data_IF_861855133698
#
_entry.id   IF_861855133698
#
_cell.length_a   1.000
_cell.length_b   1.000
_cell.length_c   1.000
_cell.angle_alpha   90.00
_cell.angle_beta   90.00
_cell.angle_gamma   90.00
#
_symmetry.space_group_name_H-M   'P 1'
#
loop_
_entity.id
_entity.type
_entity.pdbx_description
1 polymer ?
#
# COMPACT_ATOMS: atom_id res chain seq x y z
N UNK A 1 -10.73 -12.81 -8.29
CA UNK A 1 -10.77 -11.93 -8.53
C UNK A 1 -11.47 -11.01 -7.90
N UNK A 2 -10.97 -10.17 -7.85
CA UNK A 2 -11.22 -9.05 -6.69
C UNK A 2 -12.36 -8.20 -7.49
N UNK A 3 -13.54 -7.97 -6.74
CA UNK A 3 -14.74 -7.00 -7.35
C UNK A 3 -14.69 -5.72 -6.76
N UNK A 4 -15.41 -4.74 -7.80
CA UNK A 4 -15.07 -3.25 -7.21
C UNK A 4 -16.21 -3.36 -5.75
N UNK A 5 -16.46 -3.58 -5.45
CA UNK A 5 -17.35 -3.50 -4.17
C UNK A 5 -17.18 -4.25 -2.98
N UNK A 6 -16.43 -5.08 -2.96
CA UNK A 6 -15.60 -6.17 -2.33
C UNK A 6 -14.19 -6.19 -1.42
N UNK A 7 -14.46 -5.57 -0.07
CA UNK A 7 -13.53 -5.56 0.29
C UNK A 7 -12.08 -6.70 0.90
N UNK A 8 -12.63 -7.58 -0.40
CA UNK A 8 -11.80 -8.82 -0.25
C UNK A 8 -10.11 -8.62 -0.81
N UNK A 9 -8.46 -8.96 -0.44
CA UNK A 9 -7.51 -8.61 -1.12
C UNK A 9 -6.83 -9.79 -1.94
N UNK A 10 -7.34 -9.34 -3.14
CA UNK A 10 -6.43 -10.58 -4.22
C UNK A 10 -5.34 -10.40 -4.33
N UNK A 11 -5.10 -11.47 -5.06
CA UNK A 11 -3.76 -11.76 -5.55
C UNK A 11 -3.13 -10.46 -6.64
N UNK A 12 -4.25 -10.20 -7.25
CA UNK A 12 -3.76 -8.93 -8.56
C UNK A 12 -3.83 -8.02 -7.98
N UNK A 13 -3.96 -7.77 -6.46
CA UNK A 13 -3.79 -6.58 -5.57
C UNK A 13 -2.67 -6.43 -4.94
N UNK A 14 -1.90 -7.51 -5.04
CA UNK A 14 -0.47 -7.39 -4.31
C UNK A 14 0.87 -7.04 -5.57
N UNK A 15 1.60 -6.42 -5.39
CA UNK A 15 2.90 -6.31 -5.99
C UNK A 15 3.96 -7.12 -6.26
N UNK A 16 3.94 -8.46 -7.18
CA UNK A 16 4.86 -9.40 -7.38
C UNK A 16 6.26 -9.18 -7.88
N UNK A 17 5.91 -8.39 -9.11
CA UNK A 17 7.20 -7.94 -9.88
C UNK A 17 8.19 -7.35 -9.08
N UNK A 18 9.00 -7.97 -9.07
CA UNK A 18 10.17 -7.36 -8.93
C UNK A 18 10.86 -6.40 -9.55
N UNK A 19 10.42 -6.50 -11.24
CA UNK A 19 10.53 -4.86 -11.80
C UNK A 19 9.95 -3.83 -11.31
N UNK A 20 9.03 -3.87 -10.70
CA UNK A 20 8.22 -3.02 -10.51
C UNK A 20 8.79 -2.39 -8.99
N UNK A 21 8.99 -3.15 -8.00
CA UNK A 21 9.62 -3.07 -6.79
C UNK A 21 10.83 -2.38 -6.81
N UNK A 22 12.06 -3.05 -7.94
CA UNK A 22 13.28 -2.42 -7.85
C UNK A 22 12.91 -0.98 -8.75
N UNK A 23 11.70 -0.49 -9.49
CA UNK A 23 11.37 0.60 -10.16
C UNK A 23 11.03 1.70 -8.87
N UNK A 24 10.13 1.16 -8.23
CA UNK A 24 9.52 2.07 -7.34
C UNK A 24 10.82 2.66 -5.82
N UNK A 25 11.92 1.57 -5.77
CA UNK A 25 12.69 2.26 -5.15
C UNK A 25 14.22 2.86 -5.67
N UNK A 26 14.16 2.94 -6.85
CA UNK A 26 15.08 3.62 -7.27
C UNK A 26 15.25 5.22 -7.94
N UNK A 27 13.70 5.67 -7.39
CA UNK A 27 14.03 6.77 -6.71
C UNK A 27 13.52 7.91 -7.93
N UNK A 28 13.37 7.41 -9.21
CA UNK A 28 13.59 8.02 -10.59
C UNK A 28 12.02 8.59 -10.46
N UNK A 29 10.74 8.00 -10.77
CA UNK A 29 9.41 8.09 -10.90
C UNK A 29 8.35 7.83 -9.40
N UNK A 30 9.07 7.78 -8.60
CA UNK A 30 8.34 7.72 -7.46
C UNK A 30 8.26 8.47 -7.21
N UNK A 31 6.97 8.75 -5.67
CA UNK A 31 6.71 9.86 -4.72
C UNK A 31 6.87 9.13 -3.67
N UNK A 32 6.86 9.89 -2.63
CA UNK A 32 6.42 9.05 -0.93
C UNK A 32 5.69 10.17 -0.27
N UNK A 33 4.92 9.79 0.46
CA UNK A 33 4.52 10.74 1.19
C UNK A 33 4.48 10.16 2.65
N UNK A 34 4.48 10.37 4.04
CA UNK A 34 4.53 10.36 5.28
C UNK A 34 3.62 10.50 6.45
N UNK A 35 3.19 9.36 6.67
CA UNK A 35 1.97 9.75 7.98
C UNK A 35 2.58 8.70 9.64
N UNK A 36 3.82 9.06 9.95
CA UNK A 36 3.92 8.35 11.27
C UNK A 36 3.29 7.59 11.82
N UNK A 37 3.20 5.94 11.65
CA UNK A 37 4.39 5.05 11.47
C UNK A 37 4.37 4.34 10.36
N UNK A 38 3.73 5.04 9.25
CA UNK A 38 3.94 4.90 8.28
C UNK A 38 4.27 5.76 6.90
N UNK A 39 5.11 5.35 5.94
CA UNK A 39 5.11 6.18 4.99
C UNK A 39 4.70 5.20 3.66
N UNK A 40 4.21 6.09 2.64
CA UNK A 40 4.37 5.35 1.37
C UNK A 40 4.93 5.82 0.38
N UNK A 41 5.44 5.20 -0.64
CA UNK A 41 6.09 5.22 -1.69
C UNK A 41 5.30 4.61 -2.71
N UNK A 42 5.08 5.25 -3.83
CA UNK A 42 4.05 5.00 -4.63
C UNK A 42 4.74 5.61 -6.22
N UNK A 43 3.86 5.32 -6.79
CA UNK A 43 3.93 5.68 -8.71
C UNK A 43 2.77 4.86 -9.09
N UNK A 44 2.41 5.63 -10.76
CA UNK A 44 1.46 5.02 -11.55
C UNK A 44 2.11 3.95 -12.96
N UNK A 45 2.01 3.35 -12.61
CA UNK A 45 2.89 2.50 -13.78
C UNK A 45 1.59 1.81 -14.83
N UNK A 46 1.88 1.31 -16.22
CA UNK A 46 1.31 1.16 -17.23
C UNK A 46 0.19 -0.17 -16.73
N UNK A 47 -0.90 -0.76 -16.36
CA UNK A 47 -1.70 -1.71 -16.11
C UNK A 47 -1.68 -3.06 -17.17
N UNK A 48 -1.26 -3.73 -17.07
CA UNK A 48 -1.42 -5.06 -17.69
C UNK A 48 -2.39 -6.00 -16.82
N UNK A 49 -3.32 -6.87 -17.95
CA UNK A 49 -4.11 -7.11 -18.05
C UNK A 49 -4.06 -8.21 -16.41
N UNK A 50 -3.71 -8.75 -15.91
CA UNK A 50 -3.89 -9.36 -14.79
C UNK A 50 -3.42 -8.57 -13.35
N UNK A 51 -3.42 -7.18 -13.69
CA UNK A 51 -3.34 -6.39 -12.38
C UNK A 51 -4.82 -5.50 -12.18
N UNK A 52 -4.58 -5.33 -10.65
CA UNK A 52 -5.67 -4.32 -10.47
C UNK A 52 -5.14 -3.14 -10.58
N UNK A 53 -6.57 -1.86 -10.26
CA UNK A 53 -6.07 -0.48 -9.98
C UNK A 53 -5.19 0.02 -9.16
N UNK A 54 -5.22 -0.51 -8.22
CA UNK A 54 -4.18 -0.22 -7.00
C UNK A 54 -3.47 -1.76 -6.61
N UNK A 55 -2.52 -1.57 -6.88
CA UNK A 55 -1.66 -2.52 -6.15
C UNK A 55 -0.23 -2.23 -5.17
N UNK A 56 -0.25 -2.97 -3.69
CA UNK A 56 0.17 -2.94 -3.17
C UNK A 56 1.26 -3.75 -2.26
N UNK A 57 2.34 -3.28 -1.49
CA UNK A 57 3.25 -4.21 -0.90
C UNK A 57 3.49 -3.61 0.16
N UNK A 58 4.23 -4.58 1.22
CA UNK A 58 4.02 -3.84 2.84
C UNK A 58 5.60 -4.21 3.20
N UNK A 59 6.07 -3.48 3.81
CA UNK A 59 7.34 -3.64 4.59
C UNK A 59 7.42 -3.20 5.61
N UNK A 60 7.75 -3.90 6.11
CA UNK A 60 8.22 -3.81 7.94
C UNK A 60 9.52 -3.86 8.22
N UNK A 61 10.93 -3.43 8.29
CA UNK A 61 12.16 -3.76 8.03
C UNK A 61 12.48 -4.06 9.31
N UNK A 62 13.48 -4.92 9.34
CA UNK A 62 14.02 -5.94 10.66
C UNK A 62 14.64 -4.97 11.21
N UNK A 63 15.32 -4.20 11.19
CA UNK A 63 15.75 -3.00 12.34
C UNK A 63 14.71 -2.67 13.46
N UNK A 64 13.45 -2.73 12.95
CA UNK A 64 12.36 -2.03 14.08
C UNK A 64 12.04 -3.31 14.94
N UNK A 65 11.69 -4.61 14.43
CA UNK A 65 11.65 -5.60 15.38
C UNK A 65 12.40 -7.03 14.68
N UNK A 66 13.43 -7.28 15.77
CA UNK A 66 14.45 -8.94 15.71
C UNK A 66 13.55 -10.24 15.31
N UNK A 67 12.34 -9.68 16.22
CA UNK A 67 11.46 -11.20 16.25
C UNK A 67 10.12 -10.92 14.92
N UNK A 68 10.28 -11.93 13.93
CA UNK A 68 9.42 -12.33 13.13
C UNK A 68 7.87 -11.86 13.25
N UNK A 69 7.48 -12.41 14.73
CA UNK A 69 6.02 -12.47 15.05
C UNK A 69 5.59 -10.49 15.41
N UNK A 70 6.75 -10.09 15.85
CA UNK A 70 5.94 -8.73 15.60
C UNK A 70 5.60 -8.00 14.09
N UNK A 71 6.94 -8.80 13.45
CA UNK A 71 6.78 -8.05 12.03
C UNK A 71 5.86 -8.38 11.16
N UNK A 72 4.89 -9.63 11.56
CA UNK A 72 4.30 -10.22 10.98
C UNK A 72 2.80 -9.74 11.45
N UNK A 73 2.61 -9.30 12.96
CA UNK A 73 1.47 -8.68 13.12
C UNK A 73 1.79 -7.29 12.75
N UNK A 74 2.67 -6.37 12.66
CA UNK A 74 2.44 -5.06 11.84
C UNK A 74 1.76 -5.51 10.40
N UNK A 75 2.37 -5.74 9.79
CA UNK A 75 2.30 -6.45 8.21
C UNK A 75 0.38 -6.74 8.09
N UNK A 76 -0.06 -7.72 9.06
CA UNK A 76 -1.46 -8.00 8.83
C UNK A 76 -1.94 -6.84 9.54
N UNK A 77 -2.04 -5.81 10.81
CA UNK A 77 -2.17 -4.69 10.91
C UNK A 77 -2.58 -3.30 9.22
N UNK A 78 -1.75 -4.21 8.74
CA UNK A 78 -1.28 -2.29 7.80
C UNK A 78 -2.17 -3.33 6.57
N UNK A 79 -2.01 -4.13 6.36
CA UNK A 79 -3.10 -5.05 4.98
C UNK A 79 -4.45 -4.98 5.67
N UNK A 80 -4.67 -5.41 6.61
CA UNK A 80 -6.48 -5.38 7.10
C UNK A 80 -6.89 -4.26 7.08
N UNK A 81 -6.16 -3.06 7.16
CA UNK A 81 -6.55 -1.92 7.40
C UNK A 81 -6.54 -0.94 6.20
N UNK A 82 -5.88 -1.35 5.11
CA UNK A 82 -5.93 -0.95 3.90
C UNK A 82 -7.26 -1.90 3.05
N UNK A 83 -7.34 -2.93 3.22
CA UNK A 83 -8.16 -3.49 2.99
C UNK A 83 -9.40 -3.08 3.40
N UNK A 84 -9.66 -2.54 4.92
CA UNK A 84 -11.20 -1.75 4.85
C UNK A 84 -11.64 -0.81 4.52
N UNK A 85 -10.35 0.12 3.88
CA UNK A 85 -10.38 1.32 3.71
C UNK A 85 -9.83 1.81 2.26
N UNK A 86 -9.49 0.71 1.30
CA UNK A 86 -9.24 0.71 -0.23
C UNK A 86 -10.30 1.43 -0.82
N UNK A 87 -11.79 1.11 -0.71
CA UNK A 87 -12.68 1.77 -1.94
C UNK A 87 -12.66 3.06 -2.51
N UNK A 88 -12.50 4.18 -2.09
CA UNK A 88 -12.10 5.37 -2.52
C UNK A 88 -11.02 5.60 -3.17
N UNK A 89 -9.96 4.70 -2.86
CA UNK A 89 -8.66 4.97 -3.59
C UNK A 89 -8.81 4.04 -5.11
N UNK A 90 -9.59 2.77 -5.05
CA UNK A 90 -10.03 2.16 -5.92
C UNK A 90 -10.44 2.83 -7.06
N UNK A 91 -11.51 3.52 -6.60
CA UNK A 91 -12.69 4.22 -7.16
C UNK A 91 -11.94 5.32 -8.04
N UNK A 92 -11.46 6.06 -7.36
CA UNK A 92 -10.46 7.08 -8.00
C UNK A 92 -9.43 6.91 -9.20
N UNK A 93 -8.85 5.68 -9.29
CA UNK A 93 -8.30 5.31 -10.10
C UNK A 93 -9.19 4.54 -11.60
N UNK A 94 -10.89 5.31 -11.63
CA UNK A 94 -11.08 5.31 -12.75
C UNK A 94 -11.01 6.44 -13.55
N UNK A 95 -10.10 7.51 -12.81
CA UNK A 95 -9.86 8.72 -13.63
C UNK A 95 -8.89 8.05 -14.77
N UNK A 96 -8.04 7.26 -14.18
CA UNK A 96 -6.61 6.61 -14.58
C UNK A 96 -6.66 5.42 -15.90
N UNK A 97 -7.87 5.38 -16.55
CA UNK A 97 -8.01 4.23 -17.50
C UNK A 97 -6.48 3.84 -17.88
N UNK A 98 -5.95 2.22 -17.82
CA UNK A 98 -4.47 1.82 -18.62
C UNK A 98 -4.07 1.70 -17.40
N UNK A 99 -3.98 2.75 -16.29
CA UNK A 99 -2.60 2.60 -15.33
C UNK A 99 -3.32 2.10 -13.91
N UNK A 100 -1.87 1.58 -13.43
CA UNK A 100 -1.96 1.10 -12.04
C UNK A 100 -1.00 1.84 -11.14
N UNK A 101 -1.92 2.45 -9.66
CA UNK A 101 -1.06 3.30 -8.54
C UNK A 101 -0.54 1.72 -7.90
N UNK A 102 1.48 1.90 -8.14
CA UNK A 102 1.42 0.77 -7.30
C UNK A 102 1.86 1.34 -5.79
N UNK A 103 1.94 0.97 -4.41
CA UNK A 103 1.95 1.55 -3.50
C UNK A 103 3.15 0.65 -2.39
N UNK A 104 4.06 1.49 -1.90
CA UNK A 104 4.61 0.47 -0.72
C UNK A 104 4.79 1.12 0.14
N UNK A 105 3.64 0.35 1.47
CA UNK A 105 3.79 1.06 2.54
C UNK A 105 4.71 0.32 3.56
N UNK A 106 5.71 1.48 3.94
CA UNK A 106 6.96 1.07 4.81
C UNK A 106 7.02 1.63 6.42
N UNK A 107 6.50 0.50 7.22
CA UNK A 107 6.75 0.77 8.85
C UNK A 107 7.80 1.54 9.35
N UNK A 108 7.74 2.46 10.52
CA UNK A 108 8.95 3.34 10.76
C UNK A 108 8.93 3.45 12.22
N UNK A 109 8.00 2.16 13.04
CA UNK A 109 8.42 2.61 14.44
C UNK A 109 8.88 1.00 15.08
N UNK A 110 9.85 1.83 15.78
CA UNK A 110 10.26 0.32 16.87
C UNK A 110 9.52 -0.05 17.75
N UNK A 111 8.53 -0.19 18.03
CA UNK A 111 7.30 -0.37 18.60
C UNK A 111 6.21 -0.53 18.35
N UNK A 112 5.15 -1.26 18.76
CA UNK A 112 3.86 -1.96 18.09
C UNK A 112 2.54 -0.63 18.44
N UNK A 113 2.05 -0.18 17.27
CA UNK A 113 0.42 0.51 17.55
C UNK A 113 -0.53 -0.40 17.66
N UNK A 114 -1.86 0.18 17.90
CA UNK A 114 -3.03 -0.55 18.47
C UNK A 114 -3.33 -0.30 16.48
N UNK A 115 -4.31 -1.42 16.63
CA UNK A 115 -5.14 -1.76 15.22
C UNK A 115 -5.88 -0.54 14.96
N UNK A 116 -6.34 0.56 16.07
CA UNK A 116 -7.44 1.99 15.74
C UNK A 116 -5.90 2.32 14.81
N UNK A 117 -4.72 2.80 15.67
CA UNK A 117 -4.46 3.96 15.26
C UNK A 117 -3.78 3.55 13.97
N UNK A 118 -3.57 2.00 13.44
CA UNK A 118 -3.07 1.78 12.30
C UNK A 118 -3.54 2.23 11.28
N UNK A 119 -5.15 1.98 11.33
CA UNK A 119 -5.92 2.21 10.46
C UNK A 119 -6.27 3.86 10.27
N UNK A 120 -6.46 4.48 11.17
CA UNK A 120 -6.69 5.93 11.24
C UNK A 120 -5.22 6.41 10.68
N UNK A 121 -4.42 6.05 10.63
CA UNK A 121 -2.96 6.58 9.80
C UNK A 121 -3.24 6.50 8.44
N UNK A 122 -3.66 4.95 8.21
CA UNK A 122 -4.20 4.48 6.73
C UNK A 122 -5.26 5.08 6.31
N UNK A 123 -6.22 5.66 7.02
CA UNK A 123 -7.09 6.37 6.16
C UNK A 123 -6.66 7.84 5.83
N UNK A 124 -5.20 8.51 6.99
CA UNK A 124 -4.88 9.66 5.91
C UNK A 124 -3.87 9.56 5.15
N UNK A 125 -3.30 8.61 4.68
CA UNK A 125 -2.27 8.28 3.64
C UNK A 125 -3.09 8.37 2.21
N UNK A 126 -4.45 6.83 2.47
CA UNK A 126 -5.06 7.01 1.62
C UNK A 126 -5.67 8.04 1.01
N UNK A 127 -6.39 9.14 1.78
CA UNK A 127 -7.27 10.60 1.32
C UNK A 127 -6.24 11.35 1.16
N UNK A 128 -4.65 11.39 1.18
CA UNK A 128 -3.95 12.39 0.36
C UNK A 128 -3.16 11.86 -0.89
N UNK A 129 -3.03 10.52 -0.86
CA UNK A 129 -3.23 9.67 -2.32
C UNK A 129 -3.92 10.01 -3.06
N UNK A 130 -5.34 9.95 -3.09
CA UNK A 130 -6.56 10.32 -3.66
C UNK A 130 -6.10 11.73 -4.16
N UNK A 131 -5.76 12.95 -3.37
CA UNK A 131 -6.09 14.13 -3.37
C UNK A 131 -4.22 14.20 -4.70
N UNK A 132 -3.54 13.28 -4.83
CA UNK A 132 -2.36 13.43 -5.69
C UNK A 132 -2.83 13.29 -6.76
N UNK A 133 -3.86 12.41 -7.07
CA UNK A 133 -4.24 11.51 -8.45
C UNK A 133 -5.14 12.41 -8.80
#
# INVERSE_FOLDING_TARGET
MSHPGNNSFGKDERIVSRKLIETLFSGGKSKSLAAFPLRAVYMLTERHADMAPVQIMVSVPKRHFKRAVKRNRVKRQIRESYRLAKRPLVEAMANHEGMTLAVTFIWQADHLYETRQVADVMGNILGRLIERL
#
